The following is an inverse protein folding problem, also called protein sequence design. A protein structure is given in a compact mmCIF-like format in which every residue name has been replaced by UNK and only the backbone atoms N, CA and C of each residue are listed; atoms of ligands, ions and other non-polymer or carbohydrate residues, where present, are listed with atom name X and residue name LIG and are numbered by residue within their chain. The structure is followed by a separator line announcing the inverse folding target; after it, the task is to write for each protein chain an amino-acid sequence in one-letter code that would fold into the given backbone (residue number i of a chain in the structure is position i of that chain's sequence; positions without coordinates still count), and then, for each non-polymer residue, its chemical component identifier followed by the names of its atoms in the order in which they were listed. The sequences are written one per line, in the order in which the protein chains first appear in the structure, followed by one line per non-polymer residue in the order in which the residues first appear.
data_IF_806974363561
#
_entry.id   IF_806974363561
#
_cell.length_a   1.000
_cell.length_b   1.000
_cell.length_c   1.000
_cell.angle_alpha   90.00
_cell.angle_beta   90.00
_cell.angle_gamma   90.00
#
_symmetry.space_group_name_H-M   'P 1'
#
loop_
_entity.id
_entity.type
_entity.pdbx_description
1 polymer ?
#
# COMPACT_ATOMS: atom_id res chain seq x y z
N UNK A 1 -48.43 4.42 40.96
CA UNK A 1 -48.41 6.00 40.92
C UNK A 1 -48.13 6.39 39.83
N UNK A 2 -49.06 7.99 40.15
CA UNK A 2 -49.10 8.76 38.92
C UNK A 2 -47.34 9.46 38.27
N UNK A 3 -47.16 9.96 37.10
CA UNK A 3 -47.90 10.33 36.08
C UNK A 3 -47.43 10.59 34.97
N UNK A 4 -47.74 11.23 33.27
CA UNK A 4 -46.75 11.73 32.61
C UNK A 4 -46.72 13.62 32.95
N UNK A 5 -45.83 14.23 32.10
CA UNK A 5 -45.56 15.49 31.46
C UNK A 5 -44.22 16.19 32.26
N UNK A 6 -43.75 17.31 32.03
CA UNK A 6 -43.24 18.34 30.72
C UNK A 6 -42.69 18.89 30.88
N UNK A 7 -41.69 19.68 30.34
CA UNK A 7 -41.62 21.31 29.17
C UNK A 7 -40.44 21.60 29.58
N UNK A 8 -39.52 22.21 28.86
CA UNK A 8 -39.11 23.59 28.79
C UNK A 8 -37.97 24.09 29.74
N UNK A 9 -37.20 25.45 29.22
CA UNK A 9 -36.09 26.18 29.54
C UNK A 9 -34.84 25.47 28.82
N UNK A 10 -33.72 26.63 28.30
CA UNK A 10 -33.69 27.48 28.12
C UNK A 10 -32.32 28.26 28.74
N UNK A 11 -31.36 28.83 27.50
CA UNK A 11 -30.25 30.05 27.95
C UNK A 11 -29.06 29.58 27.08
N UNK A 12 -28.11 30.95 26.92
CA UNK A 12 -27.23 31.27 25.81
C UNK A 12 -26.58 32.08 26.70
N UNK A 13 -25.22 32.05 26.60
CA UNK A 13 -24.10 32.39 27.17
C UNK A 13 -23.13 31.73 27.79
N UNK A 14 -21.52 31.95 27.70
CA UNK A 14 -20.27 32.80 27.57
C UNK A 14 -20.12 33.33 28.50
N UNK A 15 -18.42 32.88 29.42
CA UNK A 15 -18.34 33.54 30.10
C UNK A 15 -16.81 34.52 30.14
N UNK A 16 -17.01 35.32 30.77
CA UNK A 16 -15.66 36.70 30.92
C UNK A 16 -15.48 36.99 32.31
N UNK A 17 -13.67 36.84 32.63
CA UNK A 17 -12.89 37.26 33.51
C UNK A 17 -11.99 37.60 32.91
N UNK A 18 -11.09 39.16 33.06
CA UNK A 18 -11.01 40.08 34.53
C UNK A 18 -9.60 39.28 35.13
N UNK A 19 -9.10 40.08 35.13
CA UNK A 19 -8.55 41.52 35.94
C UNK A 19 -7.40 42.96 34.81
N UNK A 20 -7.22 44.09 34.54
CA UNK A 20 -7.07 44.91 35.48
C UNK A 20 -5.98 45.07 35.73
N UNK A 21 -5.02 46.56 35.91
CA UNK A 21 -4.67 47.48 36.72
C UNK A 21 -3.98 48.96 36.09
N UNK A 22 -4.31 50.05 36.35
CA UNK A 22 -4.10 51.69 36.14
C UNK A 22 -2.88 51.76 35.06
N UNK A 23 -2.66 53.00 34.92
CA UNK A 23 -2.69 54.68 34.91
C UNK A 23 -1.54 54.96 33.44
N UNK A 24 -2.35 56.31 33.11
CA UNK A 24 -1.99 57.45 32.10
C UNK A 24 -1.07 58.56 32.28
N UNK A 25 -1.18 59.65 31.41
CA UNK A 25 -0.53 61.00 31.29
C UNK A 25 -0.95 61.51 30.68
N UNK A 26 -1.33 63.33 30.46
CA UNK A 26 -1.85 64.01 29.32
C UNK A 26 -0.99 64.68 27.74
N UNK A 27 -1.71 65.19 27.46
CA UNK A 27 -2.48 65.69 26.25
C UNK A 27 -2.16 66.46 25.65
N UNK A 28 -3.29 67.58 24.67
CA UNK A 28 -4.68 67.42 24.88
C UNK A 28 -5.08 68.17 23.51
N UNK A 29 -6.38 68.40 22.90
CA UNK A 29 -6.71 69.10 22.00
C UNK A 29 -7.91 69.89 22.12
N UNK A 30 -8.13 71.62 21.73
CA UNK A 30 -9.27 72.82 22.20
C UNK A 30 -10.51 72.51 21.76
N UNK A 31 -11.96 72.54 22.03
CA UNK A 31 -13.10 72.33 21.86
C UNK A 31 -13.84 73.13 20.52
N UNK A 32 -14.41 72.31 20.13
CA UNK A 32 -15.81 72.89 19.49
C UNK A 32 -16.67 74.43 20.05
N UNK A 33 -17.41 75.23 18.80
CA UNK A 33 -18.75 74.64 18.52
C UNK A 33 -19.38 74.65 16.97
N UNK A 34 -20.12 74.35 16.91
CA UNK A 34 -21.08 74.14 15.78
C UNK A 34 -21.63 75.43 15.35
N UNK A 35 -22.13 75.74 13.95
CA UNK A 35 -22.75 77.27 14.29
C UNK A 35 -23.39 76.91 12.44
N UNK A 36 -24.51 77.97 12.26
CA UNK A 36 -25.88 77.84 10.92
C UNK A 36 -25.00 78.32 9.82
N UNK A 37 -25.48 77.51 8.69
CA UNK A 37 -26.08 77.47 7.61
C UNK A 37 -25.74 79.40 6.76
N UNK A 38 -25.77 79.46 5.47
CA UNK A 38 -26.04 79.75 4.32
C UNK A 38 -25.68 79.59 3.23
N UNK A 39 -25.82 79.73 2.08
CA UNK A 39 -26.55 79.72 0.66
C UNK A 39 -25.63 80.38 -0.23
N UNK A 40 -25.63 80.31 -1.35
CA UNK A 40 -25.34 80.75 -2.30
C UNK A 40 -23.59 80.67 -3.18
N UNK A 41 -23.40 80.78 -4.20
CA UNK A 41 -24.15 81.08 -5.46
C UNK A 41 -23.29 81.26 -6.52
N UNK A 42 -23.74 80.62 -7.89
CA UNK A 42 -23.14 81.17 -9.18
C UNK A 42 -21.96 80.61 -9.08
N UNK A 43 -21.29 79.49 -10.25
CA UNK A 43 -20.19 79.67 -11.33
C UNK A 43 -20.29 80.45 -12.45
N UNK A 44 -20.09 81.28 -12.70
CA UNK A 44 -20.33 81.69 -14.40
C UNK A 44 -19.54 80.78 -15.23
N UNK A 45 -19.38 81.32 -16.69
CA UNK A 45 -19.38 79.85 -17.79
C UNK A 45 -17.59 79.80 -18.32
N UNK A 46 -17.34 78.95 -19.55
CA UNK A 46 -15.91 79.04 -19.90
C UNK A 46 -14.96 79.36 -19.73
N UNK A 47 -13.97 78.45 -19.84
CA UNK A 47 -12.61 78.33 -21.16
C UNK A 47 -12.44 77.52 -21.85
N UNK A 48 -12.24 77.69 -23.36
CA UNK A 48 -12.02 76.44 -24.39
C UNK A 48 -10.26 75.64 -23.29
N UNK A 49 -10.40 74.80 -23.62
CA UNK A 49 -9.12 73.60 -23.64
C UNK A 49 -8.66 73.26 -24.89
N UNK A 50 -7.45 73.96 -25.10
CA UNK A 50 -6.51 74.01 -26.64
C UNK A 50 -6.27 72.30 -26.13
N UNK A 51 -6.23 71.61 -28.01
CA UNK A 51 -5.51 70.02 -27.94
C UNK A 51 -4.21 70.32 -27.85
N UNK A 52 -3.81 69.36 -26.40
CA UNK A 52 -1.90 69.31 -26.23
C UNK A 52 -1.41 68.83 -27.64
N UNK A 53 -0.88 68.91 -28.02
CA UNK A 53 0.63 68.26 -29.16
C UNK A 53 1.07 67.17 -28.67
N UNK A 54 1.02 65.63 -28.92
CA UNK A 54 1.57 64.80 -28.79
C UNK A 54 3.30 64.55 -28.54
N UNK A 55 4.09 65.77 -27.96
CA UNK A 55 5.19 65.87 -28.28
C UNK A 55 5.46 65.77 -26.37
N UNK A 56 3.84 66.18 -25.50
CA UNK A 56 4.33 66.47 -24.26
C UNK A 56 3.23 64.92 -23.39
N UNK A 57 3.22 64.15 -24.11
CA UNK A 57 2.30 62.67 -23.84
C UNK A 57 3.86 61.68 -23.59
N UNK A 58 4.71 61.62 -24.99
CA UNK A 58 5.53 60.99 -24.23
C UNK A 58 6.91 61.59 -23.54
N UNK A 59 6.76 62.89 -23.58
CA UNK A 59 7.27 63.61 -22.68
C UNK A 59 7.14 63.33 -20.96
N UNK A 60 5.35 63.33 -20.44
CA UNK A 60 4.96 62.44 -19.89
C UNK A 60 4.91 61.22 -19.31
N UNK A 61 4.81 60.59 -20.19
CA UNK A 61 5.00 58.69 -20.52
C UNK A 61 6.25 58.22 -19.79
N UNK A 62 7.71 59.30 -20.23
CA UNK A 62 8.70 58.86 -20.03
C UNK A 62 9.23 59.45 -18.44
N UNK A 63 8.62 60.59 -18.26
CA UNK A 63 8.55 61.06 -16.78
C UNK A 63 7.87 59.95 -15.83
N UNK A 64 6.89 59.31 -15.89
CA UNK A 64 5.81 58.38 -15.74
C UNK A 64 6.85 57.18 -15.17
N UNK A 65 7.12 56.89 -16.65
CA UNK A 65 8.15 55.50 -16.55
C UNK A 65 9.71 55.50 -15.84
N UNK A 66 10.11 56.83 -15.43
CA UNK A 66 11.23 57.12 -14.86
C UNK A 66 10.96 56.93 -13.28
N UNK A 67 9.84 57.52 -12.71
CA UNK A 67 9.21 57.91 -11.38
C UNK A 67 9.09 56.03 -11.15
N UNK A 68 8.48 55.56 -11.88
CA UNK A 68 7.62 53.80 -11.67
C UNK A 68 8.89 53.46 -11.56
N UNK A 69 9.91 53.32 -12.44
CA UNK A 69 11.45 52.54 -12.61
C UNK A 69 12.20 52.69 -11.06
N UNK A 70 12.18 54.16 -10.76
CA UNK A 70 13.09 54.38 -9.48
C UNK A 70 12.11 54.07 -8.15
N UNK A 71 11.19 54.66 -8.05
CA UNK A 71 9.83 53.48 -7.12
C UNK A 71 10.07 51.90 -6.85
N UNK A 72 10.35 51.26 -8.13
CA UNK A 72 10.40 49.46 -7.74
C UNK A 72 11.87 49.20 -7.58
N UNK A 73 12.71 50.25 -7.56
CA UNK A 73 13.96 50.05 -7.42
C UNK A 73 14.38 50.52 -5.64
N UNK A 74 13.95 51.68 -5.20
CA UNK A 74 13.42 51.76 -4.10
C UNK A 74 12.95 50.55 -3.40
N UNK A 75 11.60 49.79 -4.07
CA UNK A 75 10.48 48.95 -3.00
C UNK A 75 11.76 47.77 -3.12
N UNK A 76 12.73 47.51 -4.06
CA UNK A 76 13.76 46.36 -4.16
C UNK A 76 14.44 46.54 -2.90
N UNK A 77 14.79 47.69 -2.91
CA UNK A 77 15.77 47.54 -1.43
C UNK A 77 15.02 47.61 0.38
N UNK A 78 13.68 47.74 0.08
CA UNK A 78 12.95 47.87 1.32
C UNK A 78 12.68 46.16 1.36
N UNK A 79 12.46 45.59 0.44
CA UNK A 79 11.69 44.11 0.41
C UNK A 79 12.83 43.19 0.81
N UNK A 80 13.34 43.61 2.21
CA UNK A 80 14.19 42.29 2.49
C UNK A 80 13.52 40.80 3.02
N UNK A 81 12.33 40.66 2.66
CA UNK A 81 12.07 39.62 2.32
C UNK A 81 11.83 39.14 1.04
N UNK A 82 12.38 38.35 0.41
CA UNK A 82 12.35 37.89 -1.35
C UNK A 82 11.46 36.59 -0.77
N UNK A 83 10.42 36.27 -1.29
CA UNK A 83 9.48 34.67 -1.38
C UNK A 83 10.25 34.11 -2.62
N UNK A 84 11.38 33.79 -1.78
CA UNK A 84 12.53 32.69 -2.51
C UNK A 84 11.55 31.15 -2.72
N UNK A 85 10.93 31.02 -3.45
CA UNK A 85 10.45 29.84 -4.34
C UNK A 85 11.26 28.77 -4.33
N UNK A 86 11.68 28.07 -3.35
CA UNK A 86 11.82 26.59 -2.38
C UNK A 86 11.14 25.70 -3.42
N UNK A 87 11.45 25.32 -4.24
CA UNK A 87 10.80 24.02 -5.02
C UNK A 87 10.94 22.80 -4.22
N UNK A 88 9.77 22.37 -3.86
CA UNK A 88 9.50 21.28 -3.28
C UNK A 88 9.97 19.86 -3.24
N UNK A 89 10.84 19.26 -1.99
CA UNK A 89 11.08 18.25 -2.31
C UNK A 89 11.75 17.64 -3.24
N UNK A 90 13.17 18.17 -3.66
CA UNK A 90 13.33 17.49 -5.14
C UNK A 90 14.48 16.61 -4.97
N UNK A 91 15.56 16.45 -3.56
CA UNK A 91 16.43 15.34 -3.08
C UNK A 91 15.66 14.19 -3.54
N UNK A 92 14.78 14.05 -2.43
CA UNK A 92 13.93 12.65 -1.96
C UNK A 92 12.72 11.99 -3.30
N UNK A 93 12.42 13.09 -4.03
CA UNK A 93 11.39 12.85 -5.55
C UNK A 93 12.64 12.13 -6.30
N UNK A 94 14.07 13.06 -6.35
CA UNK A 94 15.29 12.30 -7.35
C UNK A 94 16.15 11.03 -6.17
N UNK A 95 15.67 11.23 -5.60
CA UNK A 95 16.50 9.54 -4.83
C UNK A 95 14.79 8.27 -5.07
N UNK A 96 13.82 9.02 -4.76
CA UNK A 96 12.89 7.90 -4.87
C UNK A 96 12.20 7.54 -6.20
N UNK A 97 12.57 8.57 -7.43
CA UNK A 97 12.68 8.25 -8.74
C UNK A 97 14.15 7.09 -9.36
N UNK A 98 15.30 7.60 -8.65
CA UNK A 98 16.57 7.35 -8.72
C UNK A 98 16.34 5.81 -8.36
N UNK A 99 15.72 5.20 -7.26
CA UNK A 99 15.68 3.95 -6.55
C UNK A 99 14.86 3.37 -7.56
N UNK A 100 13.60 4.16 -8.45
CA UNK A 100 12.59 3.16 -9.38
C UNK A 100 13.04 2.78 -10.37
N UNK A 101 14.09 3.78 -10.83
CA UNK A 101 14.74 4.16 -12.19
C UNK A 101 16.11 3.02 -12.43
N UNK A 102 16.50 2.75 -11.39
CA UNK A 102 17.77 1.71 -10.86
C UNK A 102 17.07 0.28 -11.18
N UNK A 103 15.76 -0.01 -10.03
CA UNK A 103 15.20 -0.74 -10.12
C UNK A 103 14.75 -1.23 -11.54
N UNK A 104 14.44 -0.22 -12.55
CA UNK A 104 14.09 -0.09 -13.83
C UNK A 104 15.03 -1.21 -15.03
N UNK A 105 16.51 -1.69 -15.04
CA UNK A 105 17.23 -1.89 -15.68
C UNK A 105 16.96 -3.37 -16.08
N UNK A 106 17.96 -4.20 -15.68
CA UNK A 106 18.63 -5.38 -16.24
C UNK A 106 17.56 -6.44 -16.07
N UNK A 107 16.68 -6.82 -15.52
CA UNK A 107 15.81 -7.90 -15.36
C UNK A 107 14.51 -7.74 -14.96
N UNK A 108 13.79 -7.12 -14.31
CA UNK A 108 12.27 -6.84 -13.91
C UNK A 108 11.31 -6.74 -15.38
N UNK A 109 11.92 -6.65 -16.48
CA UNK A 109 10.96 -7.01 -17.26
C UNK A 109 10.74 -8.42 -17.60
N UNK A 110 11.76 -9.10 -17.37
CA UNK A 110 11.51 -10.83 -17.60
C UNK A 110 10.59 -11.26 -16.75
N UNK A 111 10.72 -10.44 -15.74
CA UNK A 111 9.50 -10.92 -14.26
C UNK A 111 8.08 -10.68 -14.74
N UNK A 112 7.60 -9.41 -15.08
CA UNK A 112 6.67 -9.04 -15.48
C UNK A 112 5.80 -9.57 -16.93
N UNK A 113 7.16 -9.99 -17.73
CA UNK A 113 6.44 -10.73 -18.66
C UNK A 113 6.11 -12.43 -18.14
N UNK A 114 7.35 -13.21 -17.13
CA UNK A 114 6.49 -14.46 -16.81
C UNK A 114 5.16 -13.97 -15.81
N UNK A 115 4.96 -13.25 -15.23
CA UNK A 115 3.91 -13.20 -14.26
C UNK A 115 3.05 -12.80 -15.26
N UNK A 116 2.62 -12.31 -16.55
CA UNK A 116 1.89 -11.58 -17.44
C UNK A 116 1.46 -13.13 -18.12
N UNK A 117 1.94 -14.50 -18.52
CA UNK A 117 1.95 -15.55 -18.80
C UNK A 117 1.35 -16.17 -17.89
N UNK A 118 1.44 -16.37 -16.96
CA UNK A 118 1.17 -17.01 -15.92
C UNK A 118 -0.36 -16.53 -15.68
N UNK A 119 -0.37 -15.28 -15.73
CA UNK A 119 -1.83 -14.75 -15.67
C UNK A 119 -2.72 -15.21 -16.87
N UNK A 120 -2.26 -14.79 -17.91
CA UNK A 120 -2.84 -15.48 -19.42
C UNK A 120 -2.99 -16.58 -19.23
N UNK A 121 -2.53 -17.43 -18.70
CA UNK A 121 -2.76 -18.90 -18.57
C UNK A 121 -3.77 -19.51 -18.00
N UNK A 122 -4.01 -18.56 -16.69
CA UNK A 122 -5.01 -18.41 -16.12
C UNK A 122 -6.51 -18.24 -16.26
N UNK A 123 -6.38 -17.23 -17.01
CA UNK A 123 -7.58 -16.31 -17.58
C UNK A 123 -7.88 -17.32 -18.57
N UNK A 124 -7.44 -18.04 -19.11
CA UNK A 124 -7.46 -19.14 -20.73
C UNK A 124 -8.13 -20.23 -19.80
N UNK A 125 -7.80 -20.54 -18.94
CA UNK A 125 -8.54 -21.82 -18.32
C UNK A 125 -9.87 -21.90 -17.72
N UNK A 126 -9.58 -20.62 -17.04
CA UNK A 126 -10.91 -19.90 -16.03
C UNK A 126 -12.09 -19.44 -17.05
N UNK A 127 -11.67 -19.08 -18.48
CA UNK A 127 -12.66 -19.18 -19.37
C UNK A 127 -13.52 -20.00 -20.10
N UNK A 128 -12.86 -21.13 -20.17
CA UNK A 128 -12.87 -22.42 -20.72
C UNK A 128 -13.58 -23.03 -19.49
N UNK A 129 -13.37 -22.86 -18.07
CA UNK A 129 -14.02 -23.64 -17.40
C UNK A 129 -14.53 -23.36 -15.91
N UNK A 130 -14.86 -22.10 -15.74
CA UNK A 130 -15.21 -21.00 -14.62
C UNK A 130 -15.85 -22.22 -13.29
N UNK A 131 -16.18 -23.45 -13.82
CA UNK A 131 -16.82 -23.76 -12.95
C UNK A 131 -15.76 -24.79 -11.99
N UNK A 132 -14.34 -24.48 -11.92
CA UNK A 132 -13.15 -24.69 -11.51
C UNK A 132 -13.14 -24.11 -10.22
N UNK A 133 -13.77 -22.86 -9.64
CA UNK A 133 -13.20 -22.07 -8.99
C UNK A 133 -14.18 -22.28 -7.85
N UNK A 134 -15.51 -22.90 -8.20
CA UNK A 134 -16.30 -23.23 -7.23
C UNK A 134 -15.93 -25.21 -7.08
N UNK A 135 -15.48 -26.02 -7.53
CA UNK A 135 -14.69 -26.79 -7.06
C UNK A 135 -13.52 -27.01 -6.44
N UNK A 136 -12.84 -25.87 -6.64
CA UNK A 136 -11.65 -25.79 -5.68
C UNK A 136 -12.22 -25.54 -4.12
N UNK A 137 -12.92 -24.17 -4.05
CA UNK A 137 -13.41 -23.94 -2.76
C UNK A 137 -14.46 -24.88 -2.02
N UNK A 138 -15.01 -26.08 -3.18
CA UNK A 138 -15.45 -27.51 -2.34
C UNK A 138 -14.62 -28.38 -1.88
N UNK A 139 -13.43 -28.77 -2.31
CA UNK A 139 -12.33 -29.30 -1.90
C UNK A 139 -11.70 -28.67 -0.89
N UNK A 140 -12.08 -27.51 -0.67
CA UNK A 140 -11.24 -26.62 0.38
C UNK A 140 -11.90 -27.28 1.86
N UNK A 141 -13.35 -26.79 1.69
CA UNK A 141 -14.20 -27.12 3.03
C UNK A 141 -15.19 -28.52 2.88
N UNK A 142 -15.13 -29.45 2.14
CA UNK A 142 -15.92 -30.74 1.92
C UNK A 142 -14.51 -31.32 2.95
N UNK A 143 -15.48 -32.65 4.11
CA UNK A 143 -14.99 -33.78 4.66
C UNK A 143 -15.54 -35.22 4.28
N UNK A 144 -16.24 -35.14 3.36
CA UNK A 144 -16.97 -35.92 3.40
C UNK A 144 -16.64 -36.74 1.96
N UNK A 145 -16.21 -38.01 2.27
CA UNK A 145 -15.74 -39.72 1.45
C UNK A 145 -16.28 -39.73 0.62
N UNK A 146 -17.84 -39.28 -0.35
CA UNK A 146 -18.16 -39.46 -1.10
C UNK A 146 -16.99 -39.35 -2.81
N UNK A 147 -16.72 -40.23 -2.87
CA UNK A 147 -15.73 -40.57 -3.88
C UNK A 147 -15.99 -40.70 -4.83
N UNK A 148 -15.99 -39.32 -6.22
CA UNK A 148 -16.74 -39.75 -7.18
C UNK A 148 -15.73 -40.35 -8.19
N UNK A 149 -15.26 -41.47 -8.12
CA UNK A 149 -13.98 -41.82 -9.28
C UNK A 149 -13.70 -41.23 -10.55
N UNK A 150 -14.27 -40.87 -11.10
CA UNK A 150 -14.77 -40.28 -12.65
C UNK A 150 -14.39 -38.74 -12.72
N UNK A 151 -14.32 -38.04 -11.58
CA UNK A 151 -14.16 -36.48 -11.99
C UNK A 151 -12.94 -36.21 -11.56
N UNK A 152 -11.96 -37.00 -12.05
CA UNK A 152 -10.23 -37.14 -11.69
C UNK A 152 -9.90 -36.81 -13.48
N UNK A 153 -10.31 -35.69 -13.71
CA UNK A 153 -10.16 -35.00 -15.15
C UNK A 153 -8.74 -34.51 -15.30
N UNK A 154 -7.92 -34.99 -16.33
CA UNK A 154 -6.64 -33.92 -16.50
C UNK A 154 -6.66 -32.65 -16.76
N UNK A 155 -7.79 -32.11 -17.28
CA UNK A 155 -7.93 -30.44 -16.99
C UNK A 155 -8.06 -30.08 -15.67
N UNK A 156 -8.50 -30.62 -14.85
CA UNK A 156 -8.52 -29.98 -13.16
C UNK A 156 -7.15 -30.32 -13.01
N UNK A 157 -6.17 -31.67 -12.67
CA UNK A 157 -4.79 -31.31 -12.73
C UNK A 157 -4.42 -30.16 -13.11
N UNK A 158 -4.15 -30.12 -14.56
CA UNK A 158 -3.40 -29.40 -15.12
C UNK A 158 -3.82 -28.10 -15.05
N UNK A 159 -5.20 -27.81 -14.88
CA UNK A 159 -5.82 -25.98 -13.79
C UNK A 159 -4.76 -25.68 -12.78
N UNK A 160 -4.82 -26.98 -11.63
CA UNK A 160 -4.42 -26.73 -10.41
C UNK A 160 -3.05 -26.59 -10.67
N UNK A 161 -2.28 -27.30 -11.30
CA UNK A 161 -0.80 -27.56 -11.38
C UNK A 161 -0.25 -25.56 -12.27
N UNK A 162 -1.06 -24.90 -12.63
CA UNK A 162 -0.96 -23.50 -13.15
C UNK A 162 -1.21 -22.64 -12.25
N UNK A 163 -1.81 -22.97 -11.46
CA UNK A 163 -2.06 -22.03 -9.89
C UNK A 163 -1.41 -22.21 -9.02
N UNK A 164 0.04 -23.66 -8.68
CA UNK A 164 0.58 -24.17 -8.06
C UNK A 164 1.59 -23.02 -8.38
N UNK A 165 2.05 -23.58 -9.82
CA UNK A 165 2.80 -22.31 -10.38
C UNK A 165 3.19 -20.71 -10.32
N UNK A 166 1.80 -20.36 -10.21
CA UNK A 166 1.15 -18.84 -9.88
C UNK A 166 1.41 -18.41 -8.57
N UNK A 167 1.21 -19.76 -7.47
CA UNK A 167 1.64 -19.81 -5.93
C UNK A 167 3.07 -19.22 -5.81
N UNK A 168 3.65 -20.33 -6.16
CA UNK A 168 5.47 -20.13 -6.33
C UNK A 168 6.09 -19.41 -7.40
N UNK A 169 5.73 -18.06 -8.05
CA UNK A 169 6.15 -17.36 -8.67
C UNK A 169 5.98 -15.76 -7.89
N UNK A 170 4.37 -15.96 -7.45
CA UNK A 170 4.21 -14.68 -6.78
C UNK A 170 4.72 -14.60 -5.32
N UNK A 171 5.12 -15.77 -4.99
CA UNK A 171 5.69 -16.05 -3.51
C UNK A 171 7.29 -15.51 -3.42
N UNK A 172 7.70 -16.29 -4.51
CA UNK A 172 8.95 -15.68 -4.66
C UNK A 172 9.63 -14.52 -5.04
N UNK A 173 8.50 -13.24 -5.83
CA UNK A 173 8.76 -12.14 -5.55
C UNK A 173 8.19 -11.39 -4.31
N UNK A 174 7.62 -12.08 -3.77
CA UNK A 174 7.14 -11.32 -2.21
C UNK A 174 8.08 -11.60 -1.08
N UNK A 175 9.03 -13.12 -1.27
CA UNK A 175 9.74 -13.20 -0.75
C UNK A 175 11.36 -12.86 -0.72
N UNK A 176 11.57 -12.17 -2.25
CA UNK A 176 12.50 -11.25 -2.23
C UNK A 176 12.26 -9.78 -2.11
N UNK A 177 11.39 -9.23 -1.85
CA UNK A 177 10.84 -7.94 -0.98
C UNK A 177 10.68 -8.16 -0.17
N UNK A 178 10.63 -9.09 0.62
CA UNK A 178 11.01 -9.34 1.87
C UNK A 178 12.31 -9.44 3.10
N UNK A 179 13.07 -9.99 1.73
CA UNK A 179 14.35 -10.29 1.97
C UNK A 179 15.34 -8.60 2.29
N UNK A 180 14.80 -8.10 1.25
CA UNK A 180 15.84 -7.02 1.01
C UNK A 180 15.21 -5.78 1.96
N UNK A 181 13.68 -5.88 2.38
CA UNK A 181 13.29 -5.15 3.99
C UNK A 181 13.96 -5.73 4.95
N UNK A 182 14.05 -6.99 5.30
CA UNK A 182 14.39 -7.47 6.74
C UNK A 182 16.16 -7.84 6.38
N UNK A 183 17.02 -7.17 5.33
CA UNK A 183 18.09 -7.08 5.17
C UNK A 183 18.75 -5.97 4.40
N UNK A 184 18.08 -4.92 4.91
CA UNK A 184 18.57 -3.49 5.24
C UNK A 184 20.44 -3.18 5.25
N UNK A 185 20.86 -2.74 4.26
CA UNK A 185 22.17 -2.24 4.12
C UNK A 185 23.18 -1.96 5.55
N UNK A 186 23.24 -2.24 6.35
CA UNK A 186 24.03 -2.01 7.62
C UNK A 186 25.58 -2.59 7.19
N UNK A 187 26.49 -1.88 7.56
CA UNK A 187 28.09 -1.77 6.88
C UNK A 187 28.17 -3.12 8.01
N UNK A 188 27.98 -3.63 8.37
CA UNK A 188 28.53 -4.46 10.04
C UNK A 188 27.61 -5.98 9.67
N UNK A 189 27.09 -6.20 8.10
CA UNK A 189 25.84 -7.10 8.25
C UNK A 189 26.57 -8.01 7.35
N UNK A 190 27.61 -9.04 7.44
CA UNK A 190 27.94 -9.94 6.79
C UNK A 190 27.35 -10.77 5.90
N UNK A 191 26.10 -10.04 5.08
CA UNK A 191 24.82 -10.74 4.46
C UNK A 191 24.58 -9.99 3.77
N UNK A 192 25.09 -8.66 2.70
CA UNK A 192 24.63 -7.90 1.62
C UNK A 192 24.17 -8.47 0.39
N UNK A 193 22.99 -8.63 0.29
CA UNK A 193 22.97 -8.97 -1.01
C UNK A 193 22.33 -7.53 -2.24
N UNK A 194 23.38 -8.19 -3.53
CA UNK A 194 24.00 -7.43 -4.53
C UNK A 194 22.59 -7.25 -5.51
N UNK A 195 22.44 -6.28 -6.15
CA UNK A 195 21.58 -5.54 -6.90
C UNK A 195 21.15 -6.49 -8.02
N UNK A 196 20.76 -7.84 -8.09
CA UNK A 196 20.58 -8.83 -9.06
C UNK A 196 19.02 -9.56 -9.26
N UNK A 197 17.70 -8.49 -9.17
CA UNK A 197 16.78 -8.84 -8.77
C UNK A 197 15.96 -9.77 -9.20
N UNK A 198 16.69 -10.08 -10.99
CA UNK A 198 15.96 -10.99 -11.38
C UNK A 198 16.35 -12.61 -10.97
N UNK A 199 18.23 -12.10 -10.65
CA UNK A 199 18.43 -13.70 -9.92
C UNK A 199 18.38 -13.94 -8.70
N UNK A 200 17.61 -13.04 -7.78
CA UNK A 200 17.34 -13.10 -6.64
C UNK A 200 15.83 -13.58 -6.42
N UNK A 201 14.84 -13.22 -7.22
CA UNK A 201 13.64 -13.53 -7.32
C UNK A 201 13.47 -15.33 -7.63
N UNK A 202 14.07 -15.63 -8.54
CA UNK A 202 14.76 -16.58 -9.62
C UNK A 202 14.90 -17.99 -8.12
N UNK A 203 15.76 -17.36 -7.87
CA UNK A 203 16.48 -17.84 -6.24
C UNK A 203 14.93 -18.32 -4.74
N UNK A 204 14.59 -17.01 -4.84
CA UNK A 204 13.27 -17.26 -4.27
C UNK A 204 12.14 -17.99 -4.56
N UNK A 205 11.55 -18.17 -5.41
CA UNK A 205 11.00 -18.44 -6.46
C UNK A 205 11.43 -20.57 -6.47
N UNK A 206 12.64 -21.03 -6.78
CA UNK A 206 13.29 -22.12 -6.52
C UNK A 206 13.10 -22.23 -5.07
N UNK A 207 13.13 -22.07 -4.01
CA UNK A 207 13.23 -22.65 -2.97
C UNK A 207 11.68 -22.56 -2.52
N UNK A 208 10.73 -21.48 -2.87
CA UNK A 208 8.75 -22.14 -2.96
C UNK A 208 8.76 -23.27 -3.27
N UNK A 209 9.49 -23.81 -4.49
CA UNK A 209 9.25 -24.92 -5.09
C UNK A 209 9.48 -25.81 -4.36
N UNK A 210 10.88 -25.68 -3.95
CA UNK A 210 11.14 -26.61 -3.26
C UNK A 210 10.67 -27.16 -1.68
N UNK A 211 10.25 -26.00 -0.69
CA UNK A 211 9.08 -25.70 -0.02
C UNK A 211 7.93 -26.53 -0.41
N UNK A 212 6.98 -26.01 -1.60
CA UNK A 212 5.95 -26.65 -1.93
C UNK A 212 5.99 -28.39 -1.70
N UNK A 213 7.14 -28.85 -2.77
CA UNK A 213 7.15 -29.77 -2.72
C UNK A 213 7.84 -31.00 -1.13
N UNK A 214 8.16 -30.44 -0.75
CA UNK A 214 8.69 -30.88 0.93
C UNK A 214 7.15 -31.01 1.60
N UNK A 215 6.49 -29.74 1.43
CA UNK A 215 5.34 -30.11 2.21
C UNK A 215 3.76 -30.85 2.11
N UNK A 216 4.04 -30.91 0.84
CA UNK A 216 3.31 -31.85 0.09
C UNK A 216 3.88 -33.20 0.68
N UNK A 217 4.84 -33.83 0.32
CA UNK A 217 5.43 -34.95 1.19
C UNK A 217 5.38 -35.14 2.34
N UNK A 218 6.03 -34.60 2.86
CA UNK A 218 5.07 -34.67 4.58
C UNK A 218 3.97 -34.75 5.30
N UNK A 219 2.64 -33.90 4.00
CA UNK A 219 1.49 -33.99 4.63
C UNK A 219 1.01 -35.74 4.21
N UNK A 220 0.98 -36.24 2.66
CA UNK A 220 1.16 -37.63 2.67
C UNK A 220 1.66 -38.06 3.42
N UNK A 221 2.70 -38.03 4.26
CA UNK A 221 3.51 -38.79 4.92
C UNK A 221 2.87 -38.97 6.38
N UNK A 222 2.77 -37.54 6.66
CA UNK A 222 1.90 -37.64 8.22
C UNK A 222 0.62 -38.10 8.46
N UNK A 223 -0.18 -37.78 6.95
CA UNK A 223 -1.76 -38.24 7.27
C UNK A 223 -1.62 -39.70 7.28
N UNK A 224 -0.80 -40.60 6.58
CA UNK A 224 -0.65 -41.87 6.05
C UNK A 224 -0.29 -42.40 7.49
N UNK A 225 0.32 -42.16 8.32
CA UNK A 225 1.07 -42.12 9.93
C UNK A 225 -0.19 -42.16 10.64
N UNK A 226 -1.35 -41.17 10.76
CA UNK A 226 -2.56 -41.06 11.90
C UNK A 226 -3.66 -41.10 11.56
N UNK A 227 -3.71 -41.98 10.16
CA UNK A 227 -5.00 -41.79 9.31
C UNK A 227 -5.01 -42.89 8.02
N UNK A 228 -6.43 -43.33 7.69
CA UNK A 228 -6.35 -44.26 6.29
C UNK A 228 -5.88 -43.34 5.04
N UNK A 229 -5.83 -43.99 4.51
CA UNK A 229 -5.35 -43.29 3.02
C UNK A 229 -5.99 -42.44 1.82
N UNK A 230 -7.41 -42.49 2.63
CA UNK A 230 -8.61 -42.25 2.30
C UNK A 230 -8.81 -40.49 2.60
N UNK A 231 -8.42 -40.66 3.96
CA UNK A 231 -8.64 -39.42 4.47
C UNK A 231 -7.50 -38.32 4.17
N UNK A 232 -6.51 -39.07 4.46
CA UNK A 232 -5.13 -38.94 3.70
C UNK A 232 -5.11 -38.01 2.56
N UNK A 233 -5.86 -38.30 1.49
CA UNK A 233 -5.95 -38.25 0.19
C UNK A 233 -6.86 -37.02 -0.10
N UNK A 234 -7.76 -36.71 0.87
CA UNK A 234 -9.08 -35.37 1.05
C UNK A 234 -8.19 -34.40 1.64
N UNK A 235 -7.43 -34.73 2.57
CA UNK A 235 -7.01 -33.43 3.25
C UNK A 235 -5.70 -32.72 2.23
N UNK A 236 -4.86 -34.13 1.64
CA UNK A 236 -4.08 -33.45 0.41
C UNK A 236 -4.70 -32.54 -0.73
N UNK A 237 -5.54 -32.98 -1.37
CA UNK A 237 -6.44 -32.26 -2.56
C UNK A 237 -6.84 -31.07 -1.51
N UNK A 238 -7.31 -31.20 -0.25
CA UNK A 238 -7.59 -29.78 -0.06
C UNK A 238 -6.77 -28.35 0.25
N UNK A 239 -5.47 -29.12 0.94
CA UNK A 239 -4.25 -28.56 1.05
C UNK A 239 -3.76 -27.71 -0.05
N UNK A 240 -3.54 -28.68 -1.43
CA UNK A 240 -3.14 -28.17 -3.20
C UNK A 240 -4.42 -27.48 -3.70
N UNK A 241 -5.82 -27.66 -3.17
CA UNK A 241 -7.06 -26.59 -3.94
C UNK A 241 -6.79 -25.49 -2.73
N UNK A 242 -6.18 -25.01 -1.40
CA UNK A 242 -6.01 -24.07 -0.99
C UNK A 242 -4.79 -23.20 -1.31
N UNK A 243 -3.98 -23.69 -1.79
CA UNK A 243 -2.97 -23.06 -2.26
C UNK A 243 -3.17 -22.33 -3.71
N UNK A 244 -4.53 -23.20 -4.44
CA UNK A 244 -4.57 -22.69 -5.37
C UNK A 244 -5.61 -21.82 -5.54
N UNK A 245 -6.08 -21.85 -4.20
CA UNK A 245 -7.39 -20.28 -4.11
C UNK A 245 -5.99 -19.05 -3.42
N UNK A 246 -5.41 -19.18 -2.76
CA UNK A 246 -4.56 -18.18 -2.27
C UNK A 246 -3.75 -18.09 -2.85
N UNK A 247 -3.44 -18.54 -4.54
CA UNK A 247 -2.58 -17.87 -5.79
C UNK A 247 -3.68 -16.42 -6.09
N UNK A 248 -4.55 -16.97 -6.09
CA UNK A 248 -5.54 -15.64 -6.67
C UNK A 248 -5.57 -14.21 -5.99
N UNK A 249 -4.84 -14.65 -4.47
CA UNK A 249 -4.71 -13.38 -3.60
C UNK A 249 -3.41 -12.72 -3.44
N UNK A 250 -2.57 -14.03 -3.52
CA UNK A 250 -0.84 -13.54 -4.01
C UNK A 250 -0.42 -12.52 -5.10
N UNK A 251 -0.95 -13.42 -6.34
CA UNK A 251 -0.76 -13.41 -7.95
C UNK A 251 -0.95 -11.31 -7.74
N UNK A 252 -1.78 -10.43 -7.59
CA UNK A 252 -2.34 -9.12 -7.79
C UNK A 252 -1.29 -8.38 -6.29
N UNK A 253 -1.28 -9.12 -5.36
CA UNK A 253 -0.01 -8.29 -4.19
C UNK A 253 1.41 -8.01 -4.92
N UNK A 254 2.13 -9.32 -5.37
CA UNK A 254 3.02 -9.71 -6.11
C UNK A 254 3.15 -8.54 -6.69
N UNK A 255 2.30 -8.64 -8.10
CA UNK A 255 2.30 -7.45 -8.91
C UNK A 255 2.78 -6.38 -8.50
N UNK A 256 1.51 -5.66 -7.15
CA UNK A 256 1.46 -4.44 -6.63
C UNK A 256 3.22 -4.31 -5.90
N UNK A 257 4.05 -4.99 -5.13
CA UNK A 257 4.57 -4.77 -5.11
C UNK A 257 6.54 -5.02 -5.68
N UNK A 258 6.06 -5.45 -7.11
CA UNK A 258 7.07 -5.05 -8.29
C UNK A 258 6.47 -3.48 -8.45
N UNK A 259 5.69 -3.31 -9.04
CA UNK A 259 5.15 -1.69 -9.30
C UNK A 259 4.95 -0.44 -8.02
N UNK A 260 4.76 -0.97 -7.29
CA UNK A 260 4.80 0.32 -6.52
C UNK A 260 5.49 0.06 -4.78
N UNK A 261 7.08 0.07 -5.02
CA UNK A 261 8.10 -0.29 -3.98
C UNK A 261 7.74 0.35 -2.60
N UNK A 262 7.24 1.66 -2.43
CA UNK A 262 6.84 2.87 -1.25
C UNK A 262 6.02 1.81 -0.63
N UNK A 263 4.96 1.16 -1.12
CA UNK A 263 3.85 0.62 -0.56
C UNK A 263 4.50 -1.19 -0.33
N UNK A 264 5.43 -1.46 -0.44
CA UNK A 264 6.23 -2.93 0.07
C UNK A 264 5.91 -3.21 1.68
N UNK A 265 6.63 -2.13 2.45
CA UNK A 265 5.63 -2.37 3.83
C UNK A 265 4.36 -3.48 3.92
N UNK A 266 3.71 -2.19 3.57
CA UNK A 266 2.38 -2.90 3.53
C UNK A 266 1.35 -3.78 2.29
N UNK A 267 2.09 -4.10 1.86
CA UNK A 267 1.76 -5.28 0.78
C UNK A 267 2.27 -6.06 1.05
N UNK A 268 3.41 -6.29 2.07
CA UNK A 268 4.09 -7.54 2.26
C UNK A 268 3.19 -8.12 4.21
N UNK A 269 2.64 -7.02 4.77
CA UNK A 269 2.02 -7.53 5.96
C UNK A 269 0.51 -7.83 5.44
N UNK A 270 -0.01 -7.39 4.16
CA UNK A 270 -1.10 -8.07 3.67
C UNK A 270 -1.33 -9.45 3.09
N UNK A 271 0.31 -9.70 2.11
CA UNK A 271 0.57 -11.20 1.91
C UNK A 271 0.70 -11.91 3.39
N UNK A 272 0.80 -11.36 4.16
CA UNK A 272 1.14 -11.76 5.13
C UNK A 272 0.16 -12.44 6.37
N UNK A 273 -1.22 -11.34 6.10
CA UNK A 273 -2.45 -11.83 6.32
C UNK A 273 -3.27 -12.58 5.62
N UNK A 274 -2.68 -12.77 4.70
CA UNK A 274 -3.07 -14.24 3.79
C UNK A 274 -2.70 -15.22 3.49
N UNK A 275 -1.66 -15.46 4.37
CA UNK A 275 -0.80 -16.67 4.60
C UNK A 275 -1.24 -16.90 6.10
N UNK A 276 -1.37 -16.07 6.66
CA UNK A 276 -1.58 -16.85 7.70
C UNK A 276 -3.16 -17.49 7.85
N UNK A 277 -4.06 -16.50 7.41
CA UNK A 277 -5.17 -17.02 6.81
C UNK A 277 -5.12 -18.12 6.40
N UNK A 278 -4.76 -18.65 5.48
CA UNK A 278 -4.08 -19.97 4.35
C UNK A 278 -3.82 -20.95 5.42
N UNK A 279 -2.84 -20.93 6.55
CA UNK A 279 -2.51 -21.64 7.49
C UNK A 279 -3.70 -22.18 8.55
N UNK A 280 -4.30 -20.84 8.61
CA UNK A 280 -5.70 -21.23 9.90
C UNK A 280 -6.29 -22.40 9.06
N UNK A 281 -6.67 -22.23 7.84
CA UNK A 281 -7.60 -23.05 6.92
C UNK A 281 -7.33 -24.24 6.77
N UNK A 282 -5.94 -24.77 6.75
CA UNK A 282 -5.42 -25.55 6.62
C UNK A 282 -5.73 -26.66 7.78
N UNK A 283 -5.00 -26.28 9.07
CA UNK A 283 -5.50 -26.55 10.34
C UNK A 283 -7.20 -26.78 10.49
N UNK A 284 -8.02 -26.19 10.42
CA UNK A 284 -8.95 -26.40 10.59
C UNK A 284 -9.65 -27.56 10.11
N UNK A 285 -9.35 -27.46 8.65
CA UNK A 285 -9.49 -29.15 7.89
C UNK A 285 -9.36 -29.91 8.63
N UNK A 286 -7.74 -30.24 8.84
CA UNK A 286 -7.38 -31.03 9.77
C UNK A 286 -7.90 -31.71 10.84
N UNK A 287 -8.40 -30.51 11.44
CA UNK A 287 -9.03 -30.58 12.84
C UNK A 287 -10.46 -31.70 12.56
N UNK A 288 -10.94 -30.71 11.04
CA UNK A 288 -12.33 -31.49 11.39
C UNK A 288 -12.71 -33.03 10.14
N UNK A 289 -11.15 -33.51 10.28
CA UNK A 289 -10.85 -34.50 9.67
C UNK A 289 -10.69 -36.06 10.62
N UNK A 290 -9.74 -35.60 11.60
CA UNK A 290 -8.93 -35.83 12.52
C UNK A 290 -9.59 -36.76 13.86
N UNK A 291 -11.35 -35.32 13.81
CA UNK A 291 -11.58 -35.54 15.16
C UNK A 291 -11.79 -36.26 16.01
N UNK A 292 -12.76 -37.41 14.87
CA UNK A 292 -13.29 -38.54 15.25
C UNK A 292 -12.07 -40.03 16.07
N UNK A 293 -11.05 -39.69 15.83
CA UNK A 293 -9.86 -40.49 17.24
C UNK A 293 -9.65 -40.08 18.04
N UNK A 294 -10.11 -39.85 19.52
CA UNK A 294 -9.79 -38.67 20.44
C UNK A 294 -8.85 -39.09 21.37
N UNK A 295 -8.51 -39.90 21.12
CA UNK A 295 -6.74 -40.31 21.94
C UNK A 295 -5.38 -39.87 20.83
N UNK A 296 -5.44 -39.84 19.81
CA UNK A 296 -4.52 -39.42 18.57
C UNK A 296 -4.57 -37.78 18.75
N UNK A 297 -5.45 -37.27 18.16
CA UNK A 297 -5.85 -35.85 17.74
C UNK A 297 -4.82 -35.03 18.17
N UNK A 298 -4.74 -34.70 19.53
CA UNK A 298 -3.39 -33.70 20.25
C UNK A 298 -2.48 -33.86 19.69
N UNK A 299 -1.58 -35.11 19.69
CA UNK A 299 -0.51 -35.58 18.47
C UNK A 299 -0.42 -35.32 17.33
N UNK A 300 -1.30 -35.73 16.48
CA UNK A 300 -1.88 -35.28 15.34
C UNK A 300 -1.55 -33.45 14.89
N UNK A 301 -2.12 -32.91 16.18
CA UNK A 301 -2.35 -30.87 15.84
C UNK A 301 -0.99 -30.78 15.64
N UNK A 302 -0.38 -31.10 17.20
CA UNK A 302 1.01 -31.13 17.91
C UNK A 302 1.97 -31.14 16.34
N UNK A 303 2.07 -31.93 16.21
CA UNK A 303 3.20 -32.44 14.79
C UNK A 303 2.68 -31.62 13.40
N UNK A 304 1.54 -31.45 12.95
CA UNK A 304 0.85 -30.29 12.86
C UNK A 304 1.61 -28.78 12.06
N UNK A 305 0.94 -28.31 13.46
CA UNK A 305 1.53 -26.92 14.17
C UNK A 305 3.50 -27.16 13.64
N UNK A 306 3.75 -28.04 14.48
CA UNK A 306 5.50 -28.04 14.30
C UNK A 306 6.00 -28.06 12.30
N UNK A 307 5.15 -29.16 11.59
CA UNK A 307 5.08 -28.99 10.37
C UNK A 307 4.75 -27.91 9.66
N UNK A 308 4.32 -26.98 9.86
CA UNK A 308 3.91 -25.51 9.23
C UNK A 308 4.91 -24.50 9.87
N UNK A 309 5.17 -24.76 11.09
CA UNK A 309 6.66 -23.59 11.83
C UNK A 309 7.79 -23.85 11.20
N UNK A 310 7.72 -24.77 11.45
CA UNK A 310 9.74 -25.08 11.00
C UNK A 310 9.87 -25.07 9.88
N UNK A 311 9.30 -25.60 8.77
CA UNK A 311 9.83 -25.76 7.49
C UNK A 311 9.79 -24.31 6.47
N UNK A 312 8.80 -23.51 7.11
CA UNK A 312 8.34 -22.20 6.97
C UNK A 312 10.07 -21.14 7.54
N UNK A 313 10.52 -21.35 8.75
CA UNK A 313 11.71 -20.82 9.27
C UNK A 313 12.43 -21.26 8.47
N UNK A 314 13.14 -22.71 8.49
CA UNK A 314 13.69 -23.29 7.44
C UNK A 314 13.90 -22.57 5.95
N UNK A 315 12.32 -22.57 5.22
CA UNK A 315 12.37 -22.10 4.08
C UNK A 315 13.27 -20.00 3.80
N UNK A 316 12.74 -19.36 4.77
CA UNK A 316 13.50 -18.03 5.39
C UNK A 316 14.46 -18.24 5.30
N UNK A 317 14.94 -18.94 6.11
CA UNK A 317 16.53 -19.17 6.34
C UNK A 317 17.62 -19.64 5.16
N UNK A 318 16.79 -20.78 4.31
CA UNK A 318 17.23 -21.08 2.76
C UNK A 318 17.31 -19.99 2.16
N UNK A 319 16.66 -19.53 1.66
CA UNK A 319 16.36 -18.18 0.92
C UNK A 319 17.44 -16.79 1.55
N UNK A 320 17.48 -16.63 2.54
CA UNK A 320 18.61 -15.63 3.03
C UNK A 320 20.01 -16.52 2.79
N UNK A 321 19.76 -17.39 3.46
CA UNK A 321 21.72 -18.20 2.61
C UNK A 321 21.97 -18.58 1.39
N UNK A 322 21.01 -18.81 0.43
CA UNK A 322 21.04 -18.38 -1.07
C UNK A 322 21.25 -17.72 -1.85
N UNK A 323 20.37 -16.63 -1.31
CA UNK A 323 20.77 -15.36 -1.81
C UNK A 323 21.73 -14.31 -1.36
N UNK A 324 22.62 -14.93 -0.26
CA UNK A 324 23.85 -14.08 0.17
C UNK A 324 25.07 -15.34 -0.34
N UNK A 325 24.78 -16.25 -0.98
CA UNK A 325 26.00 -17.17 -1.56
C UNK A 325 25.92 -17.36 -2.94
N UNK A 326 25.26 -16.94 -3.80
CA UNK A 326 25.18 -17.16 -5.25
C UNK A 326 24.90 -15.75 -5.69
N UNK A 327 24.72 -14.60 -5.05
CA UNK A 327 24.51 -13.56 -5.63
C UNK A 327 25.24 -12.40 -5.40
#
# INVERSE_FOLDING_TARGET
MQDSIQNNGGGHGAWQTVDEIVVPSHAAEPLVPVGMKTVGAVNPASVWKPVHSASDSTARARRDSVIRAVNDSLAKEKSGYGIVLQAPYREHVQEAAGKVASRSGDGLSWVFVAMAVIFCAVCLKLKNTPRYIKILVSDMKDVRTRHNMFDNTVKETSFLLILIIGWICSVGVLLWDLLRLTVSDSPFGSFGIPDSPLCGIGLCAGVAAVYVIFMLLSYEIVGNVFSDRQLTRLWVKGATALMGLQSFMFFPLALLSLCYAEWGRIILILAGIVFVFGKIQFIYKGFRIFFNQMSSWLLFLYYLCSLEIVPLILAYLAALQICSMLL
#
